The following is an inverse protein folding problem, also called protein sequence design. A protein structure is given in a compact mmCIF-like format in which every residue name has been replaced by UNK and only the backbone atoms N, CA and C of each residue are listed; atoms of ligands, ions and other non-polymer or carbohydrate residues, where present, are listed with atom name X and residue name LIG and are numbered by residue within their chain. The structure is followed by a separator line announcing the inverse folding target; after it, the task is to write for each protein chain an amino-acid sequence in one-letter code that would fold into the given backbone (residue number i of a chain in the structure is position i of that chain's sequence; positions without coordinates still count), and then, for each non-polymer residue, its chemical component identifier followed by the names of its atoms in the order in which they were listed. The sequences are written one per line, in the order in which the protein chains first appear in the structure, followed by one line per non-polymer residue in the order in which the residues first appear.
data_IF_008193459759
#
_entry.id   IF_008193459759
#
_cell.length_a   1.000
_cell.length_b   1.000
_cell.length_c   1.000
_cell.angle_alpha   90.00
_cell.angle_beta   90.00
_cell.angle_gamma   90.00
#
_symmetry.space_group_name_H-M   'P 1'
#
loop_
_entity.id
_entity.type
_entity.pdbx_description
1 polymer ?
#
# COMPACT_ATOMS: atom_id res chain seq x y z
N UNK A 1 -15.75 -74.72 -13.61
CA UNK A 1 -16.03 -72.97 -13.93
C UNK A 1 -14.90 -72.57 -14.46
N UNK A 2 -15.00 -72.58 -16.09
CA UNK A 2 -14.22 -71.58 -17.15
C UNK A 2 -14.43 -70.54 -16.90
N UNK A 3 -12.75 -70.02 -16.26
CA UNK A 3 -12.67 -68.43 -16.03
C UNK A 3 -12.78 -68.11 -17.69
N UNK A 4 -13.52 -67.09 -17.99
CA UNK A 4 -13.08 -66.34 -19.31
C UNK A 4 -12.09 -65.29 -18.68
N UNK A 5 -10.92 -65.37 -19.73
CA UNK A 5 -10.00 -64.33 -19.61
C UNK A 5 -10.17 -63.10 -20.57
N UNK A 6 -11.39 -62.25 -19.71
CA UNK A 6 -11.79 -60.96 -20.30
C UNK A 6 -10.86 -60.14 -21.14
N UNK A 7 -10.21 -60.44 -22.48
CA UNK A 7 -9.33 -59.74 -23.01
C UNK A 7 -9.69 -57.98 -23.47
N UNK A 8 -9.61 -57.01 -22.29
CA UNK A 8 -9.91 -55.86 -22.46
C UNK A 8 -9.85 -55.55 -23.86
N UNK A 9 -10.67 -54.95 -24.76
CA UNK A 9 -10.07 -54.95 -25.55
C UNK A 9 -9.56 -53.48 -26.12
N UNK A 10 -8.14 -53.51 -26.72
CA UNK A 10 -7.26 -52.24 -26.50
C UNK A 10 -7.79 -51.14 -27.00
N UNK A 11 -9.33 -51.11 -27.66
CA UNK A 11 -10.16 -50.02 -28.43
C UNK A 11 -10.47 -49.08 -26.48
N UNK A 12 -10.86 -49.51 -25.97
CA UNK A 12 -11.26 -48.99 -24.44
C UNK A 12 -10.07 -47.94 -23.70
N UNK A 13 -8.99 -49.75 -24.05
CA UNK A 13 -7.52 -48.53 -23.49
C UNK A 13 -7.37 -47.10 -23.94
N UNK A 14 -7.25 -47.16 -25.21
CA UNK A 14 -7.26 -45.98 -26.20
C UNK A 14 -7.69 -44.86 -25.73
N UNK A 15 -9.16 -44.78 -25.40
CA UNK A 15 -10.45 -44.03 -25.54
C UNK A 15 -10.34 -43.19 -24.12
N UNK A 16 -9.79 -44.69 -22.97
CA UNK A 16 -9.17 -43.79 -22.05
C UNK A 16 -8.24 -43.52 -21.98
N UNK A 17 -6.96 -43.52 -22.18
CA UNK A 17 -6.04 -42.98 -22.09
C UNK A 17 -6.42 -41.79 -23.04
N UNK A 18 -7.25 -41.25 -24.39
CA UNK A 18 -7.41 -40.21 -24.93
C UNK A 18 -8.49 -39.16 -23.71
N UNK A 19 -9.16 -39.72 -23.00
CA UNK A 19 -9.88 -39.03 -22.01
C UNK A 19 -9.15 -38.33 -20.73
N UNK A 20 -8.09 -39.76 -20.51
CA UNK A 20 -7.32 -39.00 -19.48
C UNK A 20 -6.24 -37.86 -19.41
N UNK A 21 -5.75 -37.64 -20.91
CA UNK A 21 -4.81 -36.46 -21.93
C UNK A 21 -5.68 -35.36 -21.62
N UNK A 22 -7.28 -35.60 -22.09
CA UNK A 22 -8.31 -34.49 -22.54
C UNK A 22 -8.39 -33.82 -20.38
N UNK A 23 -8.49 -34.44 -19.55
CA UNK A 23 -8.55 -34.17 -18.51
C UNK A 23 -7.42 -33.66 -18.07
N UNK A 24 -6.03 -33.94 -18.15
CA UNK A 24 -4.92 -33.33 -17.80
C UNK A 24 -4.98 -31.87 -18.50
N UNK A 25 -4.99 -31.92 -19.49
CA UNK A 25 -5.14 -30.09 -20.36
C UNK A 25 -5.89 -29.59 -19.28
N UNK A 26 -7.51 -30.17 -18.98
CA UNK A 26 -7.84 -29.36 -18.38
C UNK A 26 -7.66 -28.66 -17.30
N UNK A 27 -7.73 -29.96 -16.58
CA UNK A 27 -6.54 -29.78 -14.80
C UNK A 27 -5.16 -28.50 -15.08
N UNK A 28 -4.53 -28.15 -16.31
CA UNK A 28 -3.22 -27.41 -16.04
C UNK A 28 -3.80 -26.50 -16.38
N UNK A 29 -5.08 -25.64 -17.12
CA UNK A 29 -5.37 -24.98 -17.72
C UNK A 29 -6.25 -24.31 -16.33
N UNK A 30 -6.53 -25.14 -15.54
CA UNK A 30 -7.82 -24.55 -14.07
C UNK A 30 -6.63 -23.94 -13.29
N UNK A 31 -4.92 -24.88 -13.14
CA UNK A 31 -4.29 -24.35 -11.96
C UNK A 31 -3.54 -22.91 -12.95
N UNK A 32 -3.72 -23.11 -13.84
CA UNK A 32 -2.72 -21.94 -14.21
C UNK A 32 -3.70 -20.78 -14.28
N UNK A 33 -4.77 -20.79 -14.09
CA UNK A 33 -5.92 -19.73 -14.15
C UNK A 33 -6.34 -19.12 -12.30
N UNK A 34 -6.19 -20.43 -11.85
CA UNK A 34 -6.16 -20.35 -10.17
C UNK A 34 -4.70 -19.34 -10.09
N UNK A 35 -3.51 -19.58 -10.12
CA UNK A 35 -2.61 -18.90 -10.20
C UNK A 35 -2.77 -17.42 -10.13
N UNK A 36 -2.69 -17.08 -11.65
CA UNK A 36 -3.13 -15.80 -12.30
C UNK A 36 -4.08 -15.35 -10.85
N UNK A 37 -4.71 -15.83 -10.66
CA UNK A 37 -6.08 -14.83 -9.97
C UNK A 37 -5.24 -14.82 -8.46
N UNK A 38 -4.52 -15.72 -8.07
CA UNK A 38 -3.72 -15.80 -6.92
C UNK A 38 -2.88 -14.33 -6.90
N UNK A 39 -2.18 -14.65 -7.83
CA UNK A 39 -1.65 -13.14 -8.09
C UNK A 39 -1.80 -12.01 -8.10
N UNK A 40 -2.95 -11.68 -9.20
CA UNK A 40 -3.83 -10.87 -8.83
C UNK A 40 -4.47 -10.18 -7.21
N UNK A 41 -4.74 -11.36 -6.71
CA UNK A 41 -4.81 -11.20 -5.39
C UNK A 41 -4.11 -10.20 -4.37
N UNK A 42 -2.90 -11.58 -4.54
CA UNK A 42 -1.53 -10.35 -4.02
C UNK A 42 -1.41 -9.09 -3.88
N UNK A 43 -1.10 -9.07 -5.02
CA UNK A 43 -0.96 -7.51 -5.77
C UNK A 43 -1.75 -6.77 -5.21
N UNK A 44 -3.23 -7.19 -5.46
CA UNK A 44 -4.52 -5.80 -4.72
C UNK A 44 -4.25 -6.11 -2.88
N UNK A 45 -3.96 -7.12 -2.31
CA UNK A 45 -3.44 -6.86 -1.01
C UNK A 45 -1.92 -5.93 -0.42
N UNK A 46 -1.49 -6.16 -1.66
CA UNK A 46 -0.38 -5.06 -1.52
C UNK A 46 -0.84 -4.02 -1.86
N UNK A 47 -1.10 -3.50 -3.05
CA UNK A 47 -1.98 -2.04 -2.54
C UNK A 47 -2.87 -1.46 -1.15
N UNK A 48 -3.84 -2.04 -1.31
CA UNK A 48 -4.64 -2.15 0.31
C UNK A 48 -3.62 -1.55 1.21
N UNK A 49 -2.30 -2.82 1.39
CA UNK A 49 -1.81 -2.18 2.31
C UNK A 49 -0.85 -0.64 2.23
N UNK A 50 -0.08 -0.70 0.96
CA UNK A 50 0.25 0.54 0.74
C UNK A 50 -0.92 1.95 0.92
N UNK A 51 -2.02 1.76 0.50
CA UNK A 51 -3.46 2.59 0.75
C UNK A 51 -3.32 2.80 2.38
N UNK A 52 -3.60 1.62 3.36
CA UNK A 52 -3.55 1.47 4.63
C UNK A 52 -2.50 2.66 5.12
N UNK A 53 -1.04 2.24 4.68
CA UNK A 53 -0.42 2.69 5.14
C UNK A 53 0.00 4.67 4.89
N UNK A 54 -0.20 4.77 3.81
CA UNK A 54 -0.63 6.56 3.37
C UNK A 54 -1.78 6.92 4.21
N UNK A 55 -2.83 6.09 4.43
CA UNK A 55 -3.62 6.46 4.84
C UNK A 55 -3.05 7.00 6.90
N UNK A 56 -2.63 6.09 7.67
CA UNK A 56 -1.99 6.41 8.77
C UNK A 56 -1.14 6.96 8.69
N UNK A 57 -0.31 7.49 8.01
CA UNK A 57 0.98 8.79 7.75
C UNK A 57 0.20 9.96 7.67
N UNK A 58 -0.91 10.13 6.76
CA UNK A 58 -2.02 11.27 6.59
C UNK A 58 -2.26 11.42 7.91
N UNK A 59 -3.25 10.54 8.59
CA UNK A 59 -3.48 10.87 10.25
C UNK A 59 -2.76 10.99 11.24
N UNK A 60 -1.13 10.87 11.03
CA UNK A 60 -0.22 11.13 11.81
C UNK A 60 0.22 12.50 11.53
N UNK A 61 0.32 12.64 10.36
CA UNK A 61 0.60 14.24 9.87
C UNK A 61 -0.55 15.45 10.71
N UNK A 62 -1.85 14.75 10.51
CA UNK A 62 -2.77 15.62 10.69
C UNK A 62 -2.88 15.73 12.45
N UNK A 63 -2.51 15.23 13.33
CA UNK A 63 -2.67 14.97 14.56
C UNK A 63 -1.01 15.63 14.93
N UNK A 64 -0.34 15.81 14.30
CA UNK A 64 0.76 16.48 14.74
C UNK A 64 0.96 18.35 13.75
N UNK A 65 -0.26 18.26 12.88
CA UNK A 65 -0.68 19.69 12.68
C UNK A 65 -1.77 20.21 14.01
N UNK A 66 -2.83 19.17 14.23
CA UNK A 66 -3.75 19.43 15.46
C UNK A 66 -2.76 20.13 16.04
N UNK A 67 -1.83 19.44 16.86
CA UNK A 67 -0.67 19.30 18.01
C UNK A 67 0.03 21.01 18.20
N UNK A 68 0.40 21.14 16.55
CA UNK A 68 1.00 22.67 16.61
C UNK A 68 -0.01 23.90 16.61
N UNK A 69 -1.27 23.28 16.35
CA UNK A 69 -2.21 24.42 16.43
C UNK A 69 -2.60 24.83 17.67
N UNK A 70 -2.65 23.49 18.57
CA UNK A 70 -3.40 23.34 20.20
C UNK A 70 -1.69 24.35 20.96
N UNK A 71 -0.38 24.00 20.42
CA UNK A 71 0.86 24.48 20.47
C UNK A 71 0.63 25.96 20.95
N UNK A 72 0.80 26.44 19.43
CA UNK A 72 0.58 28.02 18.92
C UNK A 72 -0.69 28.70 19.67
N UNK A 73 -2.07 28.14 19.58
CA UNK A 73 -3.17 28.73 20.37
C UNK A 73 -2.97 29.03 21.78
N UNK A 74 -2.59 27.67 22.48
CA UNK A 74 -1.89 27.90 23.99
C UNK A 74 -0.55 29.06 24.28
N UNK A 75 0.31 29.13 23.42
CA UNK A 75 1.32 30.53 23.05
C UNK A 75 0.63 31.49 23.19
N UNK A 76 -0.29 31.58 21.99
CA UNK A 76 -1.23 33.11 21.92
C UNK A 76 -1.80 33.39 23.20
N UNK A 77 -2.49 32.54 23.80
CA UNK A 77 -2.99 32.96 25.24
C UNK A 77 -2.39 33.10 26.75
N UNK A 78 -1.51 32.44 26.33
CA UNK A 78 -0.61 32.27 27.51
C UNK A 78 0.63 33.25 27.84
N UNK A 79 1.08 33.93 26.18
CA UNK A 79 2.15 35.07 25.95
C UNK A 79 1.47 35.76 25.92
N UNK A 80 0.20 36.27 25.46
CA UNK A 80 -0.37 37.32 25.12
C UNK A 80 0.61 37.48 22.91
N UNK A 81 1.16 36.32 22.85
CA UNK A 81 1.84 36.52 21.59
C UNK A 81 0.51 37.04 20.21
N UNK A 82 -0.12 38.22 20.45
CA UNK A 82 -0.66 38.51 19.10
C UNK A 82 0.14 38.65 17.99
N UNK A 83 -0.10 38.24 17.13
CA UNK A 83 1.02 38.52 16.03
C UNK A 83 0.99 40.09 15.52
N UNK A 84 1.77 40.11 15.95
CA UNK A 84 2.07 41.88 15.21
C UNK A 84 2.25 41.51 14.10
N UNK A 85 2.02 41.86 13.04
CA UNK A 85 1.72 41.85 11.64
C UNK A 85 2.84 43.28 11.50
N UNK A 86 3.14 44.27 12.28
CA UNK A 86 4.50 45.00 12.14
C UNK A 86 5.44 44.72 12.58
N UNK A 87 5.92 43.13 13.04
CA UNK A 87 6.77 42.54 13.50
C UNK A 87 7.97 42.13 12.21
N UNK A 88 6.78 42.03 11.22
CA UNK A 88 7.54 41.49 9.93
C UNK A 88 8.08 42.50 8.89
N UNK A 89 8.17 44.23 9.04
CA UNK A 89 8.40 45.06 8.54
C UNK A 89 9.22 45.96 8.81
N UNK A 90 9.68 45.88 9.78
CA UNK A 90 10.97 47.02 10.18
C UNK A 90 12.07 46.05 10.63
N UNK A 91 12.96 45.97 8.90
CA UNK A 91 14.28 45.84 9.11
C UNK A 91 14.87 46.93 9.61
N UNK A 92 14.73 47.55 10.45
CA UNK A 92 15.78 48.09 10.78
C UNK A 92 17.26 47.98 11.53
N UNK A 93 17.84 48.12 10.12
CA UNK A 93 19.45 47.46 10.42
C UNK A 93 20.21 48.89 11.19
N UNK A 94 20.14 47.91 12.20
CA UNK A 94 21.33 48.93 13.24
C UNK A 94 22.96 49.01 12.60
N UNK A 95 22.97 50.18 11.37
CA UNK A 95 23.95 50.49 10.78
C UNK A 95 24.83 51.23 12.26
N UNK A 96 25.92 50.47 12.68
CA UNK A 96 26.90 50.85 13.69
C UNK A 96 28.30 51.64 12.82
N UNK A 97 28.16 53.00 13.12
CA UNK A 97 29.29 53.64 12.58
C UNK A 97 30.29 53.18 13.29
N UNK A 98 31.21 53.20 12.61
CA UNK A 98 32.61 52.45 13.02
C UNK A 98 33.34 53.64 14.15
N UNK A 99 32.90 55.23 13.68
CA UNK A 99 33.42 56.59 14.40
C UNK A 99 32.75 55.97 16.19
N UNK A 100 32.32 55.61 16.39
CA UNK A 100 31.69 55.23 18.01
C UNK A 100 32.32 54.07 18.80
N UNK A 101 32.90 53.17 18.21
CA UNK A 101 34.14 52.57 18.91
C UNK A 101 35.30 53.23 18.82
N UNK A 102 35.53 53.82 20.49
CA UNK A 102 36.40 54.17 21.07
C UNK A 102 37.32 53.22 21.65
#
# INVERSE_FOLDING_TARGET
MKKSNKKISIFYFLICLFITSLILVIYINNIIQVNQIMVRNNELREDLRKAIQKNEQLLTETEKLSSFERINSLANEKLDLTFRESSASENKNITIKKSELK
#
